data_IF_695844454976
#
_entry.id   IF_695844454976
#
_cell.length_a   1.000
_cell.length_b   1.000
_cell.length_c   1.000
_cell.angle_alpha   90.00
_cell.angle_beta   90.00
_cell.angle_gamma   90.00
#
_symmetry.space_group_name_H-M   'P 1'
#
loop_
_entity.id
_entity.type
_entity.pdbx_description
1 polymer ?
#
# COMPACT_ATOMS: atom_id res chain seq x y z
N UNK A 1 -2.07 -28.04 -26.12
CA UNK A 1 -2.65 -27.79 -24.62
C UNK A 1 -2.20 -26.13 -24.34
N UNK A 2 -3.07 -24.81 -24.35
CA UNK A 2 -2.53 -23.66 -23.65
C UNK A 2 -3.22 -23.54 -22.32
N UNK A 3 -2.15 -23.55 -21.59
CA UNK A 3 -2.75 -23.36 -19.83
C UNK A 3 -3.41 -22.16 -20.11
N UNK A 4 -5.03 -22.50 -19.64
CA UNK A 4 -5.60 -21.26 -19.31
C UNK A 4 -4.98 -20.94 -18.24
N UNK A 5 -3.74 -20.04 -17.81
CA UNK A 5 -3.51 -19.09 -16.77
C UNK A 5 -4.97 -17.48 -16.75
N UNK A 6 -5.28 -17.67 -16.10
CA UNK A 6 -6.40 -17.08 -15.36
C UNK A 6 -5.22 -16.01 -14.75
N UNK A 7 -5.55 -14.72 -15.26
CA UNK A 7 -4.67 -13.41 -14.90
C UNK A 7 -4.56 -13.16 -13.14
N UNK A 8 -5.50 -14.15 -12.18
CA UNK A 8 -5.45 -13.67 -10.98
C UNK A 8 -4.75 -14.74 -10.44
N UNK A 9 -4.02 -15.49 -10.89
CA UNK A 9 -2.73 -16.95 -10.92
C UNK A 9 -2.28 -16.25 -9.45
N UNK A 10 -1.18 -15.44 -9.14
CA UNK A 10 -0.48 -15.28 -8.33
C UNK A 10 0.19 -13.56 -8.01
N UNK A 11 -0.69 -12.38 -8.36
CA UNK A 11 -0.78 -11.40 -8.15
C UNK A 11 -0.74 -10.99 -6.11
N UNK A 12 0.77 -10.58 -5.38
CA UNK A 12 0.44 -10.64 -4.28
C UNK A 12 0.03 -8.70 -4.62
N UNK A 13 -0.37 -8.46 -3.23
CA UNK A 13 -0.97 -7.48 -2.90
C UNK A 13 -0.31 -6.25 -3.21
N UNK A 14 1.51 -6.16 -2.80
CA UNK A 14 2.28 -5.32 -2.96
C UNK A 14 2.80 -4.97 -4.59
N UNK A 15 2.45 -6.22 -5.28
CA UNK A 15 2.85 -6.13 -6.93
C UNK A 15 1.13 -5.76 -7.44
N UNK A 16 0.05 -5.73 -6.88
CA UNK A 16 -0.90 -4.76 -7.60
C UNK A 16 -0.64 -3.22 -6.97
N UNK A 17 -0.25 -3.15 -5.81
CA UNK A 17 -0.11 -1.73 -5.55
C UNK A 17 0.86 -0.64 -6.18
N UNK A 18 2.07 -1.48 -6.27
CA UNK A 18 3.15 -1.41 -7.54
C UNK A 18 2.69 -0.84 -8.75
N UNK A 19 1.19 -1.69 -9.57
CA UNK A 19 0.94 -1.74 -10.76
C UNK A 19 0.07 -0.15 -10.46
N UNK A 20 -0.75 0.01 -9.75
CA UNK A 20 -1.31 1.15 -9.40
C UNK A 20 -0.43 2.25 -9.55
N UNK A 21 0.80 2.46 -8.29
CA UNK A 21 1.47 3.41 -8.29
C UNK A 21 2.23 3.73 -9.54
N UNK A 22 2.67 2.81 -10.53
CA UNK A 22 3.15 2.88 -11.96
C UNK A 22 2.26 3.34 -13.25
N UNK A 23 0.97 2.99 -12.90
CA UNK A 23 -0.34 3.39 -14.15
C UNK A 23 -1.01 4.44 -13.64
N UNK A 24 -1.54 4.84 -12.53
CA UNK A 24 -1.90 5.60 -11.70
C UNK A 24 -1.68 6.74 -10.54
N UNK A 25 0.03 6.88 -10.18
CA UNK A 25 0.41 7.88 -9.65
C UNK A 25 -0.22 8.71 -8.61
N UNK A 26 -1.30 9.35 -9.21
CA UNK A 26 -2.02 10.65 -8.95
C UNK A 26 -3.37 10.31 -8.10
N UNK A 27 -3.59 9.01 -8.51
CA UNK A 27 -4.79 8.77 -8.14
C UNK A 27 -5.20 8.30 -6.64
N UNK A 28 -6.09 9.03 -5.71
CA UNK A 28 -6.18 8.16 -4.28
C UNK A 28 -6.09 7.19 -3.90
N UNK A 29 -5.46 6.77 -3.46
CA UNK A 29 -5.05 5.55 -2.80
C UNK A 29 -5.86 5.03 -1.28
N UNK A 30 -5.36 6.09 -0.46
CA UNK A 30 -6.29 6.60 0.77
C UNK A 30 -6.51 7.59 1.08
N UNK A 31 -7.95 7.80 1.54
CA UNK A 31 -8.48 8.91 2.50
C UNK A 31 -8.77 8.81 3.34
N UNK A 32 -8.19 9.63 4.50
CA UNK A 32 -8.09 9.70 5.96
C UNK A 32 -9.47 10.49 6.81
N UNK A 33 -10.24 9.80 6.68
CA UNK A 33 -11.65 10.42 7.67
C UNK A 33 -10.97 10.53 9.10
N UNK A 34 -11.15 12.00 9.04
CA UNK A 34 -11.28 12.64 10.76
C UNK A 34 -12.80 12.26 11.64
N UNK A 35 -12.28 11.53 12.86
CA UNK A 35 -13.47 11.41 13.39
C UNK A 35 -13.93 12.76 14.24
N UNK A 36 -13.29 13.89 14.41
CA UNK A 36 -13.81 15.03 14.74
C UNK A 36 -14.43 15.85 13.70
N UNK A 37 -15.71 15.84 14.02
CA UNK A 37 -16.41 16.55 13.51
C UNK A 37 -16.63 18.56 13.46
N UNK A 38 -15.42 18.57 14.35
CA UNK A 38 -15.16 20.33 14.68
C UNK A 38 -14.24 20.23 13.22
N UNK A 39 -14.02 19.52 12.39
CA UNK A 39 -12.80 19.60 11.58
C UNK A 39 -12.76 18.42 10.18
N UNK A 40 -14.35 18.73 9.78
CA UNK A 40 -14.60 18.27 8.51
C UNK A 40 -14.15 18.15 7.43
N UNK A 41 -13.07 19.32 7.25
CA UNK A 41 -12.40 19.53 5.90
C UNK A 41 -11.20 19.12 5.80
N UNK A 42 -9.94 18.73 6.53
CA UNK A 42 -8.87 18.73 7.13
C UNK A 42 -9.12 16.90 6.11
N UNK A 43 -9.62 16.57 4.72
CA UNK A 43 -9.53 15.41 4.25
C UNK A 43 -7.83 14.97 3.93
N UNK A 44 -7.00 14.40 4.49
CA UNK A 44 -5.79 13.67 3.86
C UNK A 44 -5.93 12.32 3.10
N UNK A 45 -5.58 13.04 1.48
CA UNK A 45 -5.50 12.01 0.42
C UNK A 45 -4.19 11.37 0.41
N UNK A 46 -3.64 10.35 0.46
CA UNK A 46 -3.10 9.69 -0.02
C UNK A 46 -2.56 9.12 -1.18
N UNK A 47 -2.03 9.41 -2.21
CA UNK A 47 -1.73 8.97 -3.74
C UNK A 47 -1.08 7.76 -4.07
N UNK A 48 -1.70 7.04 -5.27
CA UNK A 48 -0.37 5.98 -4.87
C UNK A 48 0.84 6.25 -5.32
N UNK A 49 0.92 6.95 -5.91
CA UNK A 49 2.82 7.28 -6.22
C UNK A 49 3.22 7.87 -4.06
N UNK A 50 2.54 8.85 -4.21
CA UNK A 50 2.93 9.01 -2.40
C UNK A 50 2.87 7.60 -1.34
N UNK A 51 2.41 7.00 -1.29
CA UNK A 51 2.17 5.62 -0.67
C UNK A 51 3.56 5.10 -0.95
N UNK A 52 3.69 4.42 -2.37
CA UNK A 52 4.75 3.83 -2.49
C UNK A 52 5.83 4.34 -2.37
N UNK A 53 6.33 5.69 -2.64
CA UNK A 53 7.29 6.19 -2.07
C UNK A 53 7.66 6.11 -0.19
N UNK A 54 6.74 6.34 0.42
CA UNK A 54 6.64 5.90 2.08
C UNK A 54 6.94 4.35 2.04
N UNK A 55 6.22 3.53 1.63
CA UNK A 55 6.43 2.08 1.67
C UNK A 55 7.73 1.63 1.71
N UNK A 56 8.38 2.42 0.73
CA UNK A 56 9.62 1.41 0.02
C UNK A 56 10.69 2.05 1.34
N UNK A 57 10.31 2.81 1.81
CA UNK A 57 11.49 3.42 3.41
C UNK A 57 11.34 2.89 4.18
N UNK A 58 10.18 2.25 4.20
CA UNK A 58 9.38 1.40 5.34
C UNK A 58 10.00 -0.16 5.21
N UNK A 59 10.03 -0.57 3.95
CA UNK A 59 10.43 -2.25 3.66
C UNK A 59 11.75 -1.90 3.75
N UNK A 60 12.45 -1.37 3.19
CA UNK A 60 14.08 -0.95 3.83
C UNK A 60 14.84 -1.13 5.15
N UNK A 61 13.69 -0.41 6.11
CA UNK A 61 13.98 -0.66 7.03
C UNK A 61 13.51 -1.91 7.87
N UNK A 62 12.69 -2.49 7.15
CA UNK A 62 12.25 -3.89 7.86
C UNK A 62 13.08 -4.89 7.44
N UNK A 63 13.49 -4.83 6.23
CA UNK A 63 14.77 -5.85 5.37
C UNK A 63 15.74 -6.13 6.40
N UNK A 64 16.50 -5.15 6.64
CA UNK A 64 17.32 -4.98 7.55
C UNK A 64 17.03 -5.68 8.77
N UNK A 65 15.77 -6.01 9.50
CA UNK A 65 15.87 -6.15 10.76
C UNK A 65 14.89 -7.53 11.10
N UNK A 66 13.97 -8.26 9.54
CA UNK A 66 13.29 -9.63 9.84
C UNK A 66 13.36 -10.24 8.80
N UNK A 67 13.31 -11.59 9.18
CA UNK A 67 13.42 -12.50 7.72
C UNK A 67 11.87 -12.62 7.27
N UNK A 68 11.78 -13.57 6.04
CA UNK A 68 10.73 -13.79 5.40
C UNK A 68 10.05 -14.79 6.20
N UNK A 69 8.75 -14.80 6.73
CA UNK A 69 8.03 -15.78 7.75
C UNK A 69 7.98 -15.12 8.71
N UNK A 70 8.76 -13.79 9.48
CA UNK A 70 8.63 -13.35 10.68
C UNK A 70 7.49 -13.32 11.54
N UNK A 71 6.51 -13.11 12.25
CA UNK A 71 5.77 -12.30 12.67
C UNK A 71 5.72 -11.22 13.18
N UNK A 72 4.76 -10.22 12.58
CA UNK A 72 5.29 -8.46 13.07
C UNK A 72 3.70 -8.22 13.53
N UNK A 73 4.18 -7.13 14.67
CA UNK A 73 3.16 -6.53 15.34
C UNK A 73 2.78 -5.36 14.89
N UNK A 74 1.77 -5.05 14.79
CA UNK A 74 1.38 -3.49 14.56
C UNK A 74 0.57 -2.91 15.29
N UNK A 75 1.64 -1.98 16.20
CA UNK A 75 0.66 -1.39 17.17
C UNK A 75 0.59 0.20 16.99
N UNK A 76 -0.84 0.76 16.71
CA UNK A 76 -0.91 2.05 16.51
C UNK A 76 -1.54 2.64 17.73
N UNK A 77 -1.31 3.99 17.88
CA UNK A 77 -1.75 4.62 18.97
C UNK A 77 -3.73 4.98 19.12
#
# INVERSE_FOLDING_TARGET
>A
MLDNFTPFDQTSLVEILNLRALNTPDEPAYRFIHCDKNRPDEEIVLTYGEMDTKVRLLATILQDRIELGDRVLLLYP
#
